data_IF_353545197163
#
_entry.id   IF_353545197163
#
_cell.length_a   1.000
_cell.length_b   1.000
_cell.length_c   1.000
_cell.angle_alpha   90.00
_cell.angle_beta   90.00
_cell.angle_gamma   90.00
#
_symmetry.space_group_name_H-M   'P 1'
#
loop_
_entity.id
_entity.type
_entity.pdbx_description
1 polymer ?
#
# COMPACT_ATOMS: atom_id res chain seq x y z
N UNK A 1 61.76 -25.48 -40.86
CA UNK A 1 59.92 -25.82 -41.49
C UNK A 1 59.20 -26.47 -40.61
N UNK A 2 59.62 -27.31 -40.27
CA UNK A 2 59.30 -27.83 -38.72
C UNK A 2 58.44 -27.76 -37.54
N UNK A 3 58.93 -26.36 -36.76
CA UNK A 3 58.77 -25.63 -36.16
C UNK A 3 57.75 -24.62 -36.25
N UNK A 4 57.82 -24.58 -37.26
CA UNK A 4 56.58 -23.12 -37.24
C UNK A 4 55.34 -23.80 -37.61
N UNK A 5 55.30 -25.02 -38.02
CA UNK A 5 54.02 -25.89 -38.63
C UNK A 5 53.60 -26.59 -36.84
N UNK A 6 54.35 -26.25 -35.79
CA UNK A 6 53.92 -27.02 -34.93
C UNK A 6 53.12 -26.03 -34.02
N UNK A 7 53.84 -24.21 -33.97
CA UNK A 7 52.90 -23.46 -33.17
C UNK A 7 51.66 -22.56 -34.14
N UNK A 8 51.46 -22.90 -35.40
CA UNK A 8 50.04 -22.67 -36.21
C UNK A 8 48.97 -23.89 -35.72
N UNK A 9 49.21 -24.93 -35.45
CA UNK A 9 48.35 -25.82 -34.88
C UNK A 9 48.46 -25.89 -33.77
N UNK A 10 48.97 -25.17 -32.32
CA UNK A 10 48.71 -25.23 -31.29
C UNK A 10 48.09 -23.75 -31.42
N UNK A 11 47.98 -22.72 -32.18
CA UNK A 11 47.29 -21.71 -31.84
C UNK A 11 45.63 -22.28 -32.06
N UNK A 12 45.44 -22.80 -33.32
CA UNK A 12 44.55 -22.84 -34.23
C UNK A 12 43.70 -23.96 -33.56
N UNK A 13 43.97 -24.81 -32.06
CA UNK A 13 43.32 -25.47 -31.55
C UNK A 13 42.90 -24.82 -29.98
N UNK A 14 43.59 -23.56 -29.25
CA UNK A 14 43.44 -22.77 -28.57
C UNK A 14 42.09 -21.80 -28.97
N UNK A 15 41.99 -21.49 -30.22
CA UNK A 15 41.42 -20.52 -30.95
C UNK A 15 39.83 -21.20 -31.16
N UNK A 16 39.83 -22.79 -31.18
CA UNK A 16 38.57 -23.17 -31.45
C UNK A 16 37.94 -23.54 -29.85
N UNK A 17 38.50 -24.00 -29.01
CA UNK A 17 38.31 -24.00 -27.56
C UNK A 17 37.26 -22.59 -27.16
N UNK A 18 37.82 -21.42 -27.85
CA UNK A 18 37.08 -20.21 -26.58
C UNK A 18 36.09 -20.02 -28.10
N UNK A 19 35.40 -20.27 -29.53
CA UNK A 19 34.41 -20.57 -29.93
C UNK A 19 32.95 -21.83 -29.35
N UNK A 20 33.22 -22.59 -28.55
CA UNK A 20 32.33 -23.40 -28.16
C UNK A 20 32.08 -23.11 -26.72
N UNK A 21 32.46 -21.53 -25.77
CA UNK A 21 31.53 -21.37 -24.82
C UNK A 21 29.91 -22.09 -25.04
N UNK A 22 28.97 -21.89 -25.46
CA UNK A 22 27.87 -21.87 -25.23
C UNK A 22 27.38 -21.42 -24.30
N UNK A 23 26.95 -20.25 -23.93
CA UNK A 23 26.52 -19.68 -22.77
C UNK A 23 25.35 -20.53 -22.99
N UNK A 24 25.11 -21.76 -21.71
CA UNK A 24 23.88 -22.06 -21.21
C UNK A 24 22.89 -21.06 -20.70
N UNK A 25 22.23 -20.37 -21.31
CA UNK A 25 21.31 -19.77 -20.80
C UNK A 25 20.37 -20.13 -19.83
N UNK A 26 20.53 -20.05 -18.57
CA UNK A 26 19.81 -20.29 -17.27
C UNK A 26 18.52 -20.54 -17.75
N UNK A 27 18.16 -21.78 -17.18
CA UNK A 27 16.51 -21.98 -18.01
C UNK A 27 15.84 -20.58 -16.91
N UNK A 28 14.82 -19.89 -17.65
CA UNK A 28 14.03 -18.89 -16.84
C UNK A 28 13.64 -19.43 -15.07
N UNK A 29 13.66 -19.02 -14.03
CA UNK A 29 13.72 -18.83 -12.76
C UNK A 29 12.03 -19.81 -12.96
N UNK A 30 11.28 -19.07 -13.31
CA UNK A 30 9.79 -19.45 -13.30
C UNK A 30 8.96 -20.22 -14.29
N UNK A 31 10.20 -20.79 -15.36
CA UNK A 31 9.46 -21.81 -16.55
C UNK A 31 8.95 -22.92 -15.59
N UNK A 32 7.50 -23.12 -16.01
CA UNK A 32 6.34 -24.36 -15.88
C UNK A 32 6.07 -24.25 -14.33
N UNK A 33 6.48 -23.12 -13.36
CA UNK A 33 5.61 -22.88 -11.89
C UNK A 33 4.66 -22.14 -12.02
N UNK A 34 3.86 -22.27 -10.76
CA UNK A 34 2.66 -21.27 -10.40
C UNK A 34 3.21 -20.43 -9.07
N UNK A 35 2.94 -19.37 -9.52
CA UNK A 35 2.91 -18.39 -8.36
C UNK A 35 1.77 -18.23 -7.58
N UNK A 36 1.88 -18.21 -6.64
CA UNK A 36 0.35 -17.62 -5.33
C UNK A 36 0.76 -15.99 -5.30
N UNK A 37 -0.39 -15.01 -5.44
CA UNK A 37 -0.40 -13.69 -4.78
C UNK A 37 -1.24 -13.62 -3.61
N UNK A 38 -0.07 -13.34 -2.76
CA UNK A 38 -0.91 -13.53 -1.34
C UNK A 38 -1.83 -11.69 -1.47
N UNK A 39 -3.03 -11.34 -1.17
CA UNK A 39 -3.69 -10.49 -0.51
C UNK A 39 -4.14 -9.83 0.97
N UNK A 40 -3.33 -9.30 1.42
CA UNK A 40 -4.07 -9.27 2.73
C UNK A 40 -4.76 -8.81 3.32
N UNK A 41 -5.85 -8.15 2.17
CA UNK A 41 -7.39 -7.95 2.66
C UNK A 41 -8.49 -8.94 1.73
N UNK A 42 -9.68 -8.56 1.83
CA UNK A 42 -11.24 -9.81 1.75
C UNK A 42 -11.26 -9.21 0.06
N UNK A 43 -12.00 -10.04 -0.38
CA UNK A 43 -11.88 -9.52 -2.31
C UNK A 43 -13.14 -8.56 -2.31
N UNK A 44 -12.84 -7.66 -3.29
CA UNK A 44 -13.68 -7.06 -3.62
C UNK A 44 -13.10 -5.53 -3.29
N UNK A 45 -12.47 -5.41 -2.49
CA UNK A 45 -11.71 -3.91 -2.15
C UNK A 45 -9.94 -3.45 -2.81
N UNK A 46 -9.85 -2.64 -2.71
CA UNK A 46 -8.60 -1.95 -3.43
C UNK A 46 -7.25 -2.76 -3.81
N UNK A 47 -7.48 -3.15 -2.34
CA UNK A 47 -6.26 -4.09 -2.68
C UNK A 47 -6.24 -5.42 -2.99
N UNK A 48 -7.44 -5.75 -2.98
CA UNK A 48 -7.73 -7.19 -3.68
C UNK A 48 -7.69 -6.89 -5.37
N UNK A 49 -8.44 -5.53 -5.56
CA UNK A 49 -8.37 -5.11 -6.80
C UNK A 49 -7.01 -4.89 -7.78
N UNK A 50 -6.72 -3.70 -6.36
CA UNK A 50 -4.97 -4.32 -7.37
C UNK A 50 -3.95 -5.09 -7.57
N UNK A 51 -4.16 -6.14 -6.67
CA UNK A 51 -3.42 -7.14 -6.84
C UNK A 51 -3.68 -8.61 -8.34
N UNK A 52 -5.08 -8.32 -8.13
CA UNK A 52 -6.06 -9.04 -9.75
C UNK A 52 -5.41 -8.35 -10.44
N UNK A 53 -4.96 -7.01 -10.97
CA UNK A 53 -4.43 -6.72 -12.17
C UNK A 53 -3.09 -6.93 -12.59
N UNK A 54 -2.62 -6.59 -11.09
CA UNK A 54 -0.98 -7.17 -11.60
C UNK A 54 -0.93 -8.27 -11.76
N UNK A 55 -1.59 -9.05 -11.28
CA UNK A 55 -1.48 -11.11 -11.57
C UNK A 55 -2.09 -11.01 -13.16
N UNK A 56 -3.25 -10.48 -13.73
CA UNK A 56 -3.32 -10.83 -15.04
C UNK A 56 -2.17 -10.20 -15.84
N UNK A 57 -1.30 -9.56 -15.39
CA UNK A 57 -0.25 -8.46 -16.51
C UNK A 57 0.90 -9.60 -16.34
N UNK A 58 1.47 -10.09 -14.82
CA UNK A 58 2.50 -10.51 -14.49
C UNK A 58 3.09 -11.86 -15.12
N UNK A 59 2.38 -12.29 -15.48
CA UNK A 59 2.51 -13.49 -16.16
C UNK A 59 3.43 -13.76 -17.48
N UNK A 60 2.79 -12.42 -18.54
CA UNK A 60 3.64 -12.55 -19.90
C UNK A 60 4.93 -11.39 -19.31
N UNK A 61 4.91 -10.80 -18.24
CA UNK A 61 6.47 -10.16 -18.41
C UNK A 61 7.48 -10.80 -17.02
N UNK A 62 6.93 -12.01 -16.71
CA UNK A 62 7.69 -12.80 -15.81
C UNK A 62 8.33 -13.59 -16.74
N UNK A 63 10.08 -14.06 -17.13
CA UNK A 63 10.49 -14.95 -17.33
C UNK A 63 10.11 -16.31 -16.91
N UNK A 64 9.79 -16.85 -18.12
CA UNK A 64 9.12 -18.60 -18.16
C UNK A 64 8.10 -18.84 -18.01
N UNK A 65 6.62 -17.28 -18.01
CA UNK A 65 5.42 -16.91 -18.28
C UNK A 65 4.73 -18.28 -17.35
N UNK A 66 4.39 -18.12 -15.68
CA UNK A 66 4.40 -18.83 -15.38
C UNK A 66 2.73 -18.90 -15.18
N UNK A 67 2.16 -19.68 -14.23
CA UNK A 67 0.38 -19.09 -13.96
C UNK A 67 0.58 -18.47 -12.78
N UNK A 68 -0.13 -17.08 -12.52
CA UNK A 68 -0.02 -16.48 -11.46
C UNK A 68 -1.91 -16.61 -10.84
N UNK A 69 -1.64 -16.53 -9.29
CA UNK A 69 -3.34 -17.21 -8.67
C UNK A 69 -3.38 -16.08 -7.68
N UNK A 70 -4.02 -15.22 -7.62
CA UNK A 70 -4.56 -14.42 -6.10
C UNK A 70 -5.36 -15.62 -5.21
N UNK A 71 -4.58 -15.14 -4.12
CA UNK A 71 -5.33 -15.39 -2.62
C UNK A 71 -5.09 -14.49 -1.59
N UNK A 72 -6.95 -14.37 -1.18
CA UNK A 72 -7.20 -13.22 -0.02
C UNK A 72 -7.15 -14.28 1.76
N UNK A 73 -5.79 -13.14 2.23
CA UNK A 73 -5.98 -13.64 3.59
C UNK A 73 -6.29 -12.70 4.18
N UNK A 74 -7.30 -12.30 4.55
CA UNK A 74 -7.84 -11.21 5.61
C UNK A 74 -7.82 -11.45 7.14
N UNK A 75 -7.69 -10.53 8.19
CA UNK A 75 -7.44 -10.58 9.51
C UNK A 75 -6.70 -9.66 9.78
N UNK A 76 -6.91 -9.63 11.38
CA UNK A 76 -6.26 -8.48 11.98
C UNK A 76 -5.43 -7.30 11.34
N UNK A 77 -6.61 -6.54 10.63
CA UNK A 77 -5.62 -5.81 9.98
C UNK A 77 -4.87 -5.95 8.88
N UNK A 78 -4.96 -7.02 8.47
CA UNK A 78 -3.81 -7.52 7.58
C UNK A 78 -2.40 -8.27 8.16
N UNK A 79 -2.36 -8.50 9.56
CA UNK A 79 -1.29 -8.58 10.15
C UNK A 79 -1.04 -10.30 9.84
N UNK A 80 -2.16 -11.21 9.46
CA UNK A 80 -2.39 -12.55 9.62
C UNK A 80 -1.65 -12.79 8.07
N UNK A 81 -1.39 -12.27 7.13
CA UNK A 81 -0.84 -12.51 5.96
C UNK A 81 0.69 -11.50 6.09
N UNK A 82 0.74 -11.08 6.48
CA UNK A 82 2.14 -10.27 7.05
C UNK A 82 3.02 -11.42 7.60
N UNK A 83 2.52 -11.65 8.66
CA UNK A 83 3.20 -12.74 9.69
C UNK A 83 3.20 -14.41 8.39
N UNK A 84 2.29 -14.49 8.00
CA UNK A 84 2.22 -15.50 7.21
C UNK A 84 3.30 -15.30 5.68
N UNK A 85 3.68 -14.97 5.37
CA UNK A 85 4.48 -14.52 4.68
C UNK A 85 6.27 -15.16 4.75
N UNK A 86 6.19 -14.11 6.02
CA UNK A 86 7.21 -13.74 6.74
C UNK A 86 8.36 -14.83 7.30
N UNK A 87 7.22 -15.80 7.57
CA UNK A 87 7.16 -16.74 8.76
C UNK A 87 6.99 -18.17 8.03
N UNK A 88 5.76 -18.50 7.89
CA UNK A 88 5.58 -19.51 7.12
C UNK A 88 5.55 -19.91 5.62
N UNK A 89 5.06 -19.33 5.35
CA UNK A 89 5.49 -19.51 3.66
C UNK A 89 6.87 -19.62 3.29
N UNK A 90 6.97 -21.19 2.30
CA UNK A 90 8.13 -21.59 1.62
C UNK A 90 8.65 -20.77 1.39
N UNK A 91 10.26 -20.38 1.55
CA UNK A 91 10.86 -19.01 0.28
C UNK A 91 11.80 -20.06 -0.61
N UNK A 92 10.57 -20.11 -1.75
CA UNK A 92 10.93 -21.05 -2.75
C UNK A 92 11.19 -19.64 -3.83
N UNK A 93 10.08 -18.62 -3.62
CA UNK A 93 10.07 -17.37 -4.39
C UNK A 93 8.67 -17.74 -5.80
N UNK A 94 7.83 -18.41 -4.91
CA UNK A 94 6.27 -18.58 -5.52
C UNK A 94 5.33 -18.55 -4.81
N UNK A 95 5.60 -17.64 -3.52
CA UNK A 95 4.61 -16.67 -3.02
C UNK A 95 4.98 -15.36 -3.38
N UNK A 96 4.26 -14.47 -3.78
CA UNK A 96 4.62 -13.17 -3.59
C UNK A 96 3.68 -12.48 -3.42
N UNK A 97 3.71 -11.42 -2.17
CA UNK A 97 2.72 -10.59 -1.75
C UNK A 97 1.86 -9.26 -2.93
N UNK A 98 1.00 -9.04 -2.28
CA UNK A 98 0.19 -7.80 -2.97
C UNK A 98 -0.67 -7.19 -1.33
N UNK A 99 0.15 -6.26 -0.76
CA UNK A 99 -0.41 -5.77 0.55
C UNK A 99 -0.87 -4.59 0.40
N UNK A 100 -1.12 -4.25 1.50
CA UNK A 100 -1.40 -2.87 1.77
C UNK A 100 -1.42 -2.40 3.24
N UNK A 101 -0.60 -1.72 3.53
CA UNK A 101 -0.03 -1.12 4.85
C UNK A 101 1.18 -1.88 5.42
N UNK A 102 0.56 -2.42 6.75
CA UNK A 102 2.08 -3.40 7.23
C UNK A 102 2.73 -2.86 8.26
N UNK A 103 3.79 -1.95 7.53
CA UNK A 103 4.82 -1.42 8.07
C UNK A 103 4.88 -0.46 9.49
N UNK A 104 3.52 -0.49 9.57
CA UNK A 104 2.93 0.44 10.86
C UNK A 104 3.19 -0.41 12.28
N UNK A 105 2.73 -1.18 11.89
CA UNK A 105 2.83 -2.52 12.99
C UNK A 105 4.77 -2.72 13.37
N UNK A 106 5.16 -2.23 12.63
CA UNK A 106 6.49 -2.73 13.04
C UNK A 106 7.38 -1.31 13.35
N UNK A 107 6.68 0.18 12.82
CA UNK A 107 6.99 1.24 13.23
C UNK A 107 6.93 1.49 14.77
N UNK A 108 5.55 0.74 15.34
CA UNK A 108 5.04 0.98 16.71
C UNK A 108 5.28 -0.48 17.51
N UNK A 109 5.81 -0.99 17.17
CA UNK A 109 6.27 -2.20 17.70
C UNK A 109 5.33 -3.45 18.48
N UNK A 110 4.55 -3.29 17.61
CA UNK A 110 3.01 -4.06 17.75
C UNK A 110 3.49 -5.64 18.15
N UNK A 111 3.10 -5.72 19.15
CA UNK A 111 3.43 -7.53 19.43
C UNK A 111 2.93 -8.47 19.13
N UNK A 112 1.79 -7.85 18.31
CA UNK A 112 0.91 -8.75 17.26
C UNK A 112 1.68 -9.14 16.03
N UNK A 113 3.21 -8.38 15.49
CA UNK A 113 3.75 -8.17 14.28
C UNK A 113 5.09 -9.14 15.08
N UNK A 114 4.85 -10.50 14.43
CA UNK A 114 5.94 -11.66 14.62
C UNK A 114 7.36 -11.59 14.16
N UNK A 115 7.66 -11.05 13.10
CA UNK A 115 8.11 -10.81 11.95
C UNK A 115 9.31 -9.41 12.27
N UNK A 116 10.35 -9.20 11.30
CA UNK A 116 10.70 -8.36 11.29
C UNK A 116 11.06 -7.93 9.23
N UNK A 117 9.92 -6.62 9.18
CA UNK A 117 9.85 -6.68 7.79
C UNK A 117 11.33 -5.95 6.82
N UNK A 118 12.04 -5.54 7.86
CA UNK A 118 13.38 -5.59 7.17
C UNK A 118 14.53 -6.40 6.52
N UNK A 119 13.81 -7.73 6.83
CA UNK A 119 14.65 -9.00 6.10
C UNK A 119 13.89 -9.27 5.04
N UNK A 120 12.42 -8.92 4.56
CA UNK A 120 12.31 -8.83 3.59
C UNK A 120 12.37 -9.01 2.40
N UNK A 121 12.46 -9.50 1.38
CA UNK A 121 13.19 -8.90 0.06
C UNK A 121 12.26 -8.36 -0.82
N UNK A 122 12.05 -6.92 -0.57
CA UNK A 122 11.36 -6.20 -0.77
C UNK A 122 11.66 -5.99 -2.72
N UNK A 123 10.05 -6.08 -3.32
CA UNK A 123 10.33 -5.88 -4.92
C UNK A 123 9.87 -4.75 -5.57
N UNK A 124 8.63 -3.82 -5.01
CA UNK A 124 8.14 -2.85 -5.46
C UNK A 124 6.98 -2.30 -4.58
N UNK A 125 6.95 -1.02 -4.54
CA UNK A 125 6.08 -0.27 -3.76
C UNK A 125 5.17 0.28 -4.65
N UNK A 126 3.87 0.63 -4.74
CA UNK A 126 3.29 1.50 -5.50
C UNK A 126 2.63 2.96 -4.56
N UNK A 127 2.79 3.66 -4.34
CA UNK A 127 2.25 4.93 -3.57
C UNK A 127 0.79 5.11 -4.10
N UNK A 128 -0.01 6.02 -3.05
CA UNK A 128 -1.42 6.07 -3.36
C UNK A 128 -1.74 7.39 -1.90
N UNK A 129 -3.10 7.61 -1.81
CA UNK A 129 -3.71 8.17 -0.92
C UNK A 129 -5.25 7.76 -0.90
N UNK A 130 -5.74 7.98 0.47
CA UNK A 130 -7.64 7.11 0.73
C UNK A 130 -8.01 8.81 0.68
N UNK A 131 -9.00 8.33 0.55
CA UNK A 131 -10.41 9.31 0.51
C UNK A 131 -11.16 9.08 1.00
N UNK A 132 -11.31 9.91 2.07
CA UNK A 132 -12.44 10.10 3.50
C UNK A 132 -13.70 10.97 3.36
N UNK A 133 -14.87 10.15 3.17
CA UNK A 133 -16.09 10.45 2.97
C UNK A 133 -17.51 10.00 4.34
N UNK A 134 -17.92 10.75 4.15
CA UNK A 134 -19.50 10.69 4.98
C UNK A 134 -20.53 10.87 4.54
N UNK A 135 -21.79 9.82 5.49
CA UNK A 135 -22.78 10.02 4.87
C UNK A 135 -23.25 11.52 5.12
N UNK A 136 -24.35 11.66 4.10
CA UNK A 136 -24.49 13.42 3.63
C UNK A 136 -25.87 13.46 5.09
N UNK A 137 -26.93 12.98 5.25
CA UNK A 137 -27.54 12.34 6.26
C UNK A 137 -27.10 12.33 7.94
N UNK A 138 -25.42 12.94 8.01
CA UNK A 138 -24.82 12.75 9.19
C UNK A 138 -25.48 13.81 10.08
N UNK A 139 -26.09 13.81 11.58
CA UNK A 139 -26.19 14.84 12.00
C UNK A 139 -25.04 15.89 12.53
N UNK A 140 -26.12 17.45 12.11
CA UNK A 140 -26.99 17.88 11.83
C UNK A 140 -27.18 17.58 10.24
N UNK A 141 -26.18 17.44 9.60
CA UNK A 141 -26.56 17.33 8.01
C UNK A 141 -25.05 17.83 7.09
N UNK A 142 -24.64 17.12 6.24
CA UNK A 142 -23.36 17.63 5.78
C UNK A 142 -23.48 17.68 4.34
N UNK A 143 -23.43 19.20 3.77
CA UNK A 143 -23.13 19.43 2.37
C UNK A 143 -22.01 19.56 1.82
N UNK A 144 -20.95 19.51 1.88
CA UNK A 144 -19.39 20.11 2.07
C UNK A 144 -18.47 20.05 2.99
N UNK A 145 -17.41 19.49 2.90
CA UNK A 145 -16.24 19.39 3.73
C UNK A 145 -16.15 19.71 4.91
N UNK A 146 -16.31 21.20 4.77
CA UNK A 146 -16.19 21.89 5.79
C UNK A 146 -17.22 21.44 7.24
N UNK A 147 -18.00 21.24 6.82
CA UNK A 147 -19.39 20.68 7.52
C UNK A 147 -19.27 19.70 8.55
N UNK A 148 -18.47 19.22 8.47
CA UNK A 148 -17.51 18.27 9.62
C UNK A 148 -17.54 18.79 11.13
N UNK A 149 -17.25 19.89 11.08
CA UNK A 149 -17.50 20.87 12.44
C UNK A 149 -18.49 20.91 12.83
N UNK A 150 -19.51 20.86 12.43
CA UNK A 150 -21.22 20.90 13.10
C UNK A 150 -21.38 19.91 13.89
N UNK A 151 -20.84 18.91 13.39
CA UNK A 151 -20.92 17.45 14.50
C UNK A 151 -20.35 17.70 16.12
N UNK A 152 -21.40 17.86 17.15
CA UNK A 152 -20.82 18.29 17.93
C UNK A 152 -20.75 16.89 19.52
N UNK A 153 -21.54 15.78 18.76
CA UNK A 153 -21.71 14.70 19.62
C UNK A 153 -20.99 13.33 18.82
N UNK A 154 -19.64 12.55 19.11
CA UNK A 154 -18.80 11.65 18.96
C UNK A 154 -19.57 10.54 18.32
N UNK A 155 -20.92 10.64 19.34
CA UNK A 155 -21.65 9.02 18.60
C UNK A 155 -22.68 9.85 17.56
N UNK A 156 -23.02 10.71 17.01
CA UNK A 156 -23.72 10.98 15.78
C UNK A 156 -22.56 10.56 14.76
N UNK A 157 -21.37 10.51 15.17
CA UNK A 157 -20.02 10.93 13.75
C UNK A 157 -19.18 9.07 14.11
N UNK A 158 -20.04 8.06 13.96
CA UNK A 158 -19.01 7.06 13.70
C UNK A 158 -18.08 6.89 12.81
N UNK A 159 -16.83 6.28 12.86
CA UNK A 159 -16.11 5.87 11.74
C UNK A 159 -15.45 4.66 12.14
N UNK A 160 -16.06 3.99 10.49
CA UNK A 160 -15.48 2.05 10.64
C UNK A 160 -13.98 2.18 10.46
N UNK A 161 -12.93 1.34 11.01
CA UNK A 161 -11.80 0.59 11.26
C UNK A 161 -11.72 -0.56 11.41
N UNK A 162 -10.19 -1.28 10.77
CA UNK A 162 -10.06 -2.28 11.32
C UNK A 162 -9.09 -2.73 12.52
N UNK A 163 -8.39 -1.91 12.82
CA UNK A 163 -7.40 -2.41 14.07
C UNK A 163 -6.78 -0.62 14.53
N UNK A 164 -7.02 -0.50 15.74
CA UNK A 164 -6.56 0.63 16.48
C UNK A 164 -5.04 1.36 16.04
N UNK A 165 -4.39 0.39 16.03
CA UNK A 165 -2.06 0.28 15.58
C UNK A 165 -2.85 0.67 13.91
N UNK A 166 -3.55 0.26 12.91
CA UNK A 166 -3.56 -0.18 11.51
C UNK A 166 -3.38 1.23 10.97
N UNK A 167 -2.56 0.90 10.00
CA UNK A 167 -1.98 2.41 8.90
C UNK A 167 -3.32 3.76 8.56
N UNK A 168 -4.35 3.06 8.53
CA UNK A 168 -5.18 3.15 8.29
C UNK A 168 -6.26 4.59 9.44
N UNK A 169 -6.47 3.31 10.39
CA UNK A 169 -7.37 3.60 11.76
C UNK A 169 -6.44 5.18 12.60
N UNK A 170 -5.23 4.42 12.35
CA UNK A 170 -4.12 5.30 13.36
C UNK A 170 -4.44 7.01 12.29
N UNK A 171 -3.87 6.98 10.94
CA UNK A 171 -4.01 7.74 10.51
C UNK A 171 -5.24 9.17 10.41
N UNK A 172 -6.33 8.22 10.52
CA UNK A 172 -7.48 8.73 10.43
C UNK A 172 -7.97 9.00 11.72
N UNK A 173 -7.44 8.84 13.18
CA UNK A 173 -7.76 9.34 14.34
C UNK A 173 -7.11 10.20 14.61
N UNK A 174 -5.49 10.32 14.40
CA UNK A 174 -5.05 11.71 14.27
C UNK A 174 -5.12 12.64 13.60
N UNK A 175 -5.44 12.81 12.25
CA UNK A 175 -6.28 13.43 11.64
C UNK A 175 -7.92 14.14 12.10
N UNK A 176 -8.68 13.41 12.41
CA UNK A 176 -9.70 14.20 12.76
C UNK A 176 -9.68 14.38 14.38
N UNK A 177 -9.02 14.18 15.28
CA UNK A 177 -8.12 14.71 16.13
C UNK A 177 -7.27 16.14 16.44
N UNK A 178 -6.74 16.31 15.19
CA UNK A 178 -5.65 17.63 14.85
C UNK A 178 -6.75 18.44 14.32
N UNK A 179 -8.00 17.74 13.35
CA UNK A 179 -9.29 19.01 13.00
C UNK A 179 -10.03 19.10 14.11
N UNK A 180 -9.67 18.85 15.38
CA UNK A 180 -10.70 19.56 16.61
C UNK A 180 -12.45 18.70 16.17
N UNK A 181 -12.19 17.60 15.04
CA UNK A 181 -13.71 16.70 15.21
C UNK A 181 -14.38 16.21 16.00
N UNK A 182 -15.34 15.91 16.70
CA UNK A 182 -15.72 14.90 17.66
C UNK A 182 -15.75 13.72 16.76
N UNK A 183 -15.29 12.61 17.10
CA UNK A 183 -15.81 11.38 16.24
C UNK A 183 -15.86 10.10 17.51
N UNK A 184 -16.01 8.70 16.91
CA UNK A 184 -16.11 7.66 17.54
C UNK A 184 -15.73 6.89 16.81
N UNK A 185 -15.17 6.21 16.93
CA UNK A 185 -14.26 5.06 16.34
C UNK A 185 -14.82 3.51 16.22
N UNK A 186 -14.85 3.17 15.33
CA UNK A 186 -15.71 1.97 15.69
C UNK A 186 -14.55 0.44 14.88
N UNK A 187 -13.93 -0.38 15.72
CA UNK A 187 -12.80 -1.18 14.73
C UNK A 187 -13.34 -2.90 14.82
N UNK A 188 -12.65 -3.58 14.10
CA UNK A 188 -13.17 -5.05 14.11
C UNK A 188 -13.71 -5.31 12.27
N UNK A 189 -13.48 -4.46 12.36
CA UNK A 189 -14.21 -4.76 10.14
C UNK A 189 -13.08 -5.43 9.50
N UNK A 190 -13.45 -6.24 9.08
CA UNK A 190 -12.47 -7.49 8.38
C UNK A 190 -12.15 -6.98 6.82
N UNK A 191 -12.42 -5.80 6.33
CA UNK A 191 -12.28 -5.15 5.19
C UNK A 191 -13.14 -4.35 4.63
N UNK A 192 -12.68 -3.55 4.07
CA UNK A 192 -13.18 -2.06 2.88
C UNK A 192 -14.54 -2.22 2.60
N UNK A 193 -15.43 -4.01 2.16
CA UNK A 193 -16.65 -3.83 1.93
C UNK A 193 -17.61 -3.92 2.85
N UNK A 194 -17.20 -4.54 3.93
CA UNK A 194 -18.28 -4.77 5.35
C UNK A 194 -18.33 -3.56 5.87
N UNK A 195 -17.19 -2.29 6.08
CA UNK A 195 -17.33 -1.19 6.40
C UNK A 195 -18.21 -0.22 5.49
N UNK A 196 -18.30 -0.54 4.21
CA UNK A 196 -18.93 0.35 3.32
C UNK A 196 -20.41 -0.10 3.76
N UNK A 197 -20.77 -1.35 3.53
CA UNK A 197 -21.72 -1.46 4.11
C UNK A 197 -22.55 -1.72 5.44
N UNK A 198 -21.77 -1.36 6.70
CA UNK A 198 -21.90 -0.33 7.56
C UNK A 198 -22.43 1.12 7.26
N UNK A 199 -21.63 1.61 6.47
CA UNK A 199 -21.99 3.02 6.08
C UNK A 199 -23.50 3.15 5.64
N UNK A 200 -23.70 2.25 4.45
CA UNK A 200 -24.76 1.94 3.86
C UNK A 200 -26.13 1.92 5.06
N UNK A 201 -25.50 0.98 5.37
CA UNK A 201 -27.13 0.19 6.71
C UNK A 201 -27.03 1.51 7.91
N UNK A 202 -26.33 3.14 7.57
CA UNK A 202 -25.58 4.18 8.79
C UNK A 202 -25.71 3.48 10.05
N UNK A 203 -24.78 2.58 10.44
CA UNK A 203 -24.40 1.81 11.71
C UNK A 203 -23.27 2.49 11.86
N UNK A 204 -22.25 3.28 10.80
CA UNK A 204 -21.36 3.80 10.74
C UNK A 204 -21.64 5.36 9.89
N UNK A 205 -21.04 6.55 10.06
CA UNK A 205 -21.43 7.63 9.34
C UNK A 205 -20.08 8.22 7.89
N UNK A 206 -18.36 7.42 8.55
CA UNK A 206 -17.53 7.91 7.69
C UNK A 206 -16.90 6.31 7.56
N UNK A 207 -16.26 6.71 6.48
CA UNK A 207 -14.76 5.32 5.98
C UNK A 207 -14.22 6.36 5.14
N UNK A 208 -13.17 5.61 5.24
CA UNK A 208 -11.72 6.21 4.05
C UNK A 208 -11.47 4.85 3.22
N UNK A 209 -11.38 5.00 1.92
CA UNK A 209 -11.19 4.20 0.90
C UNK A 209 -9.69 4.46 0.37
N UNK A 210 -9.17 3.46 -0.20
CA UNK A 210 -8.54 3.84 -1.66
C UNK A 210 -8.93 4.26 -2.84
N UNK A 211 -8.21 5.24 -3.61
CA UNK A 211 -8.43 5.73 -4.71
C UNK A 211 -8.89 4.50 -5.67
N UNK A 212 -8.85 3.60 -5.97
CA UNK A 212 -9.20 2.45 -6.20
C UNK A 212 -10.51 1.62 -6.15
N UNK A 213 -10.73 2.13 -4.71
CA UNK A 213 -12.45 1.81 -4.62
C UNK A 213 -12.92 3.40 -4.62
N UNK A 214 -12.91 4.00 -4.46
CA UNK A 214 -13.07 5.44 -4.67
C UNK A 214 -13.29 5.72 -6.04
N UNK A 215 -12.83 5.82 -7.08
CA UNK A 215 -13.13 5.86 -8.55
C UNK A 215 -14.56 4.77 -9.07
N UNK A 216 -14.00 3.47 -8.57
CA UNK A 216 -14.57 2.00 -8.93
C UNK A 216 -15.56 2.01 -8.14
N UNK A 217 -16.41 1.99 -7.06
CA UNK A 217 -17.04 1.92 -5.64
C UNK A 217 -17.88 3.17 -5.66
N UNK A 218 -17.06 4.06 -4.48
CA UNK A 218 -17.50 5.17 -3.84
C UNK A 218 -18.38 6.08 -4.81
N UNK A 219 -17.50 6.53 -5.87
CA UNK A 219 -18.37 7.48 -6.65
C UNK A 219 -19.63 7.38 -7.14
N UNK A 220 -19.37 5.79 -8.10
CA UNK A 220 -20.66 5.62 -8.49
C UNK A 220 -21.87 4.99 -7.57
N UNK A 221 -21.54 4.72 -7.06
CA UNK A 221 -22.65 3.82 -5.67
C UNK A 221 -23.09 4.59 -4.50
N UNK A 222 -22.41 6.20 -4.14
CA UNK A 222 -22.35 6.39 -2.69
C UNK A 222 -22.59 8.21 -3.43
N UNK A 223 -21.61 9.02 -3.70
CA UNK A 223 -21.00 10.57 -4.49
C UNK A 223 -22.53 10.61 -5.34
N UNK A 224 -22.37 9.86 -6.42
CA UNK A 224 -23.68 10.00 -7.31
C UNK A 224 -24.79 9.78 -7.11
N UNK A 225 -24.65 9.17 -6.33
CA UNK A 225 -26.04 8.97 -5.44
C UNK A 225 -26.46 10.05 -4.10
N UNK A 226 -25.77 10.74 -4.09
CA UNK A 226 -25.87 11.55 -2.74
C UNK A 226 -26.24 10.72 -1.32
N UNK A 227 -25.81 10.07 -1.50
CA UNK A 227 -25.54 9.25 0.06
C UNK A 227 -24.60 10.31 1.04
N UNK A 228 -23.51 10.09 0.06
CA UNK A 228 -22.50 10.87 0.96
C UNK A 228 -21.63 12.20 0.39
N UNK A 229 -20.75 12.29 1.44
CA UNK A 229 -19.65 13.93 0.20
C UNK A 229 -18.43 12.89 0.84
N UNK A 230 -17.29 13.69 -0.18
CA UNK A 230 -15.84 13.60 0.15
C UNK A 230 -15.60 14.49 1.04
N UNK A 231 -14.70 14.07 2.33
CA UNK A 231 -14.71 15.17 3.16
C UNK A 231 -12.94 15.58 3.12
N UNK A 232 -11.92 14.90 2.98
CA UNK A 232 -10.90 15.44 2.70
C UNK A 232 -10.12 13.63 1.80
N UNK A 233 -9.18 14.18 1.14
CA UNK A 233 -7.63 13.24 0.88
C UNK A 233 -6.31 13.80 1.40
N UNK A 234 -5.72 12.89 1.80
CA UNK A 234 -4.26 12.88 2.10
C UNK A 234 -3.37 13.58 1.35
N UNK A 235 -2.63 14.44 1.89
CA UNK A 235 -1.43 15.41 0.84
C UNK A 235 -0.50 14.24 0.19
N UNK A 236 -0.19 14.81 -0.67
CA UNK A 236 1.10 14.47 -1.40
C UNK A 236 2.36 14.96 -1.08
N UNK A 237 3.24 14.20 -0.26
CA UNK A 237 4.09 14.68 0.35
C UNK A 237 5.58 14.92 -0.82
N UNK A 238 5.95 16.05 -1.18
CA UNK A 238 7.05 16.27 -2.32
C UNK A 238 8.46 15.90 -2.00
N UNK A 239 9.37 15.80 -2.59
CA UNK A 239 10.86 15.83 -2.02
C UNK A 239 11.35 16.87 -1.77
N UNK A 240 10.85 17.98 -2.01
CA UNK A 240 11.35 19.61 -1.23
C UNK A 240 10.57 19.48 0.14
N UNK A 241 9.96 18.64 0.53
CA UNK A 241 9.09 19.11 2.11
C UNK A 241 7.29 19.41 1.40
N UNK A 242 7.21 20.42 0.75
CA UNK A 242 5.92 20.84 0.29
C UNK A 242 4.82 19.88 0.02
N UNK A 243 3.38 20.14 0.61
CA UNK A 243 2.40 19.60 -0.28
C UNK A 243 1.57 19.60 -1.13
N UNK A 244 1.09 19.00 -1.70
CA UNK A 244 0.28 19.14 -3.21
C UNK A 244 -0.90 17.94 -2.65
N UNK A 245 -2.00 18.45 -3.42
CA UNK A 245 -2.55 17.73 -3.77
C UNK A 245 -3.06 16.48 -5.08
N UNK A 246 -3.43 15.49 -4.98
CA UNK A 246 -3.29 14.16 -6.41
C UNK A 246 -4.21 14.89 -7.31
N UNK A 247 -3.64 15.27 -8.87
CA UNK A 247 -4.42 15.79 -10.08
C UNK A 247 -5.91 15.33 -10.09
N UNK A 248 -6.25 14.16 -9.86
CA UNK A 248 -6.78 13.09 -10.37
C UNK A 248 -8.30 12.85 -8.92
N UNK A 249 -8.20 13.84 -8.46
CA UNK A 249 -9.04 14.11 -6.88
C UNK A 249 -9.62 15.81 -6.94
N UNK A 250 -10.08 16.17 -7.86
CA UNK A 250 -10.63 17.53 -8.04
C UNK A 250 -11.70 18.29 -6.92
N UNK A 251 -11.85 19.13 -6.86
CA UNK A 251 -12.48 19.37 -6.24
C UNK A 251 -12.76 18.94 -4.25
N UNK A 252 -11.88 18.26 -4.21
CA UNK A 252 -11.39 17.04 -2.43
C UNK A 252 -10.72 17.85 -2.19
N UNK A 253 -10.68 18.43 -0.50
CA UNK A 253 -9.61 19.18 -0.17
C UNK A 253 -8.77 18.10 0.20
N UNK A 254 -7.19 18.67 0.47
CA UNK A 254 -6.40 17.91 1.16
C UNK A 254 -6.65 18.17 2.88
N UNK A 255 -5.80 17.67 3.51
CA UNK A 255 -6.03 17.32 4.92
C UNK A 255 -5.69 19.06 5.33
N UNK A 256 -3.86 19.33 4.63
CA UNK A 256 -3.75 20.24 5.24
C UNK A 256 -4.27 21.74 4.77
N UNK A 257 -5.14 21.52 3.20
CA UNK A 257 -6.34 23.08 2.85
C UNK A 257 -7.01 22.54 3.41
N UNK A 258 -8.19 21.42 3.88
CA UNK A 258 -8.96 21.37 5.17
C UNK A 258 -8.61 22.21 6.29
N UNK A 259 -7.38 21.77 6.89
CA UNK A 259 -7.08 22.58 8.18
C UNK A 259 -6.73 24.17 8.20
N UNK A 260 -6.15 24.55 7.06
CA UNK A 260 -6.05 25.60 6.90
C UNK A 260 -7.39 26.73 6.59
N UNK A 261 -8.29 25.79 5.46
CA UNK A 261 -9.85 26.87 5.75
C UNK A 261 -10.31 27.16 7.67
N UNK A 262 -10.23 26.09 7.86
CA UNK A 262 -10.88 26.30 9.47
C UNK A 262 -9.77 27.24 10.39
N UNK A 263 -8.32 27.00 10.09
CA UNK A 263 -7.45 27.91 11.31
C UNK A 263 -7.11 29.02 10.68
N UNK A 264 -6.71 29.18 9.63
CA UNK A 264 -6.11 30.25 9.17
C UNK A 264 -4.64 29.71 8.80
N UNK A 265 -4.07 28.51 9.07
CA UNK A 265 -2.88 28.32 8.79
C UNK A 265 -2.63 26.77 8.64
N UNK A 266 -1.44 26.41 8.53
CA UNK A 266 -0.80 25.10 8.20
C UNK A 266 -0.79 24.40 9.47
N UNK A 267 -1.32 23.14 9.35
CA UNK A 267 -1.21 22.18 10.42
C UNK A 267 0.21 21.91 11.15
N UNK A 268 0.23 21.81 12.09
CA UNK A 268 1.91 22.09 12.95
C UNK A 268 1.10 21.18 13.84
N UNK A 269 2.78 20.52 14.75
CA UNK A 269 2.52 19.86 15.92
C UNK A 269 2.57 18.45 15.67
N UNK A 270 2.74 17.45 17.09
CA UNK A 270 2.98 16.64 16.86
C UNK A 270 1.97 15.60 16.15
N UNK A 271 0.28 16.14 15.96
CA UNK A 271 -0.39 15.25 15.48
C UNK A 271 0.10 15.03 13.36
N UNK A 272 0.19 16.32 13.44
CA UNK A 272 0.94 16.65 12.19
C UNK A 272 2.16 16.13 11.94
N UNK A 273 3.32 15.74 12.51
CA UNK A 273 4.33 15.61 12.05
C UNK A 273 4.03 13.54 12.17
N UNK A 274 3.00 12.77 13.07
CA UNK A 274 2.68 11.99 12.73
C UNK A 274 1.78 11.14 11.76
N UNK A 275 1.13 12.16 11.41
CA UNK A 275 0.81 11.98 10.11
C UNK A 275 1.22 12.00 8.65
N UNK A 276 2.19 13.19 9.05
CA UNK A 276 3.14 13.29 7.73
C UNK A 276 4.52 11.61 7.85
N UNK A 277 4.64 11.45 8.90
CA UNK A 277 5.74 10.15 9.13
C UNK A 277 5.05 9.20 8.40
N UNK A 278 3.31 8.98 8.87
CA UNK A 278 2.78 7.65 8.12
C UNK A 278 2.32 8.12 6.69
N UNK A 279 1.99 9.25 6.10
CA UNK A 279 2.22 9.54 4.79
C UNK A 279 2.81 9.36 3.62
N UNK A 280 4.07 9.30 4.74
CA UNK A 280 5.28 9.38 3.16
C UNK A 280 5.78 7.98 3.27
N UNK A 281 5.64 7.10 3.73
CA UNK A 281 5.11 5.53 3.84
C UNK A 281 3.99 4.98 2.57
N UNK A 282 3.45 6.19 2.84
CA UNK A 282 1.70 5.60 2.16
C UNK A 282 1.56 5.95 0.81
N UNK A 283 2.57 7.53 0.34
CA UNK A 283 3.10 7.81 -0.95
C UNK A 283 3.49 6.86 -1.48
N UNK A 284 4.15 6.59 -0.94
CA UNK A 284 5.30 5.34 -1.80
C UNK A 284 4.92 3.57 -1.66
N UNK A 285 4.41 3.17 -0.96
CA UNK A 285 3.96 2.10 -0.45
C UNK A 285 2.65 1.58 0.15
N UNK A 286 1.76 2.41 0.11
CA UNK A 286 0.44 2.02 -0.15
C UNK A 286 -0.20 0.19 -0.52
N UNK A 287 0.56 0.14 -1.68
CA UNK A 287 0.67 -1.55 -1.93
C UNK A 287 2.33 -1.45 -1.85
N UNK A 288 2.74 -3.10 -1.35
CA UNK A 288 3.77 -3.33 -1.19
C UNK A 288 4.13 -4.82 -1.41
N UNK A 289 4.84 -5.23 -1.89
CA UNK A 289 5.27 -6.63 -2.77
C UNK A 289 6.53 -6.93 -2.67
N UNK A 290 6.61 -7.86 -1.98
CA UNK A 290 7.72 -8.91 -1.07
C UNK A 290 7.65 -10.61 -1.80
N UNK A 291 8.83 -11.09 -1.46
CA UNK A 291 8.75 -12.98 -1.47
C UNK A 291 8.79 -12.88 0.16
N UNK A 292 9.25 -13.81 0.77
CA UNK A 292 9.40 -14.74 1.80
C UNK A 292 10.67 -14.63 1.73
N UNK A 293 11.17 -14.23 3.28
CA UNK A 293 12.53 -14.20 3.42
C UNK A 293 13.07 -15.24 2.92
N UNK A 294 14.96 -15.40 2.65
CA UNK A 294 15.72 -16.53 1.87
C UNK A 294 15.20 -16.91 0.89
N UNK A 295 14.08 -16.09 0.35
CA UNK A 295 13.81 -16.51 -0.97
C UNK A 295 15.07 -16.55 -2.15
N UNK A 296 15.23 -17.32 -3.18
CA UNK A 296 16.30 -17.36 -4.26
C UNK A 296 16.38 -16.21 -4.44
N UNK A 297 17.63 -15.61 -4.92
CA UNK A 297 18.30 -14.42 -5.42
C UNK A 297 17.80 -14.10 -7.40
N UNK A 298 17.85 -15.48 -7.65
CA UNK A 298 17.28 -15.76 -9.12
C UNK A 298 15.29 -15.27 -9.45
N UNK A 299 14.76 -15.91 -8.37
CA UNK A 299 13.60 -15.34 -8.11
C UNK A 299 13.22 -13.91 -7.75
N UNK A 300 14.24 -13.33 -6.65
CA UNK A 300 13.52 -11.63 -6.50
C UNK A 300 14.34 -11.01 -7.52
N UNK A 301 15.39 -11.09 -8.44
CA UNK A 301 15.81 -10.18 -9.62
C UNK A 301 14.76 -10.83 -10.68
N UNK A 302 14.24 -12.02 -11.18
CA UNK A 302 13.29 -12.28 -11.83
C UNK A 302 11.74 -11.65 -11.71
N UNK A 303 11.63 -11.42 -10.39
CA UNK A 303 10.19 -10.59 -9.72
C UNK A 303 10.83 -8.97 -10.15
N UNK A 304 11.86 -8.63 -9.45
CA UNK A 304 12.33 -6.97 -9.46
C UNK A 304 11.90 -6.27 -11.19
N UNK A 305 12.43 -7.33 -11.99
CA UNK A 305 12.60 -7.18 -13.78
C UNK A 305 11.16 -7.41 -14.32
N UNK A 306 10.15 -7.53 -13.46
CA UNK A 306 9.10 -8.07 -13.92
C UNK A 306 8.07 -6.90 -13.77
N UNK A 307 8.34 -6.45 -12.12
CA UNK A 307 7.81 -5.13 -12.10
C UNK A 307 7.93 -3.94 -12.50
N UNK A 308 9.27 -3.86 -12.58
CA UNK A 308 10.23 -2.63 -13.57
C UNK A 308 9.32 -2.75 -14.72
N UNK A 309 9.36 -4.18 -15.37
CA UNK A 309 8.17 -3.99 -17.46
C UNK A 309 7.31 -3.67 -16.96
N UNK A 310 6.54 -4.09 -15.89
CA UNK A 310 5.04 -3.38 -15.39
C UNK A 310 4.56 -1.87 -15.30
N UNK A 311 5.27 -1.33 -14.53
CA UNK A 311 5.59 -0.26 -14.04
C UNK A 311 5.40 0.55 -15.77
N UNK A 312 6.34 0.09 -16.85
CA UNK A 312 6.29 0.95 -18.37
C UNK A 312 5.34 0.21 -19.80
N UNK A 313 4.12 -1.14 -18.78
CA UNK A 313 3.60 -1.75 -20.08
C UNK A 313 2.46 -0.98 -20.34
N UNK A 314 2.06 -0.50 -21.77
CA UNK A 314 0.84 -0.12 -21.98
C UNK A 314 -0.72 -0.77 -21.66
N UNK A 315 -0.32 -2.63 -21.83
CA UNK A 315 -1.45 -2.90 -21.78
C UNK A 315 -2.09 -3.28 -20.21
N UNK A 316 -0.91 -3.14 -19.57
CA UNK A 316 -1.32 -2.99 -17.71
C UNK A 316 -1.62 -1.63 -17.35
N UNK A 317 -0.77 -0.47 -18.03
CA UNK A 317 -1.54 0.79 -17.55
C UNK A 317 -3.38 1.49 -18.38
N UNK A 318 -3.07 0.81 -19.79
CA UNK A 318 -4.75 0.24 -19.58
C UNK A 318 -5.71 -0.33 -18.76
N UNK A 319 -5.41 -1.32 -18.26
CA UNK A 319 -6.03 -2.32 -17.66
C UNK A 319 -6.43 -1.66 -16.33
N UNK A 320 -5.38 -1.17 -15.70
CA UNK A 320 -5.22 -0.50 -14.20
C UNK A 320 -6.01 0.81 -14.69
N UNK A 321 -6.01 1.67 -15.70
CA UNK A 321 -6.82 2.81 -15.80
C UNK A 321 -7.96 2.17 -15.69
N UNK A 322 -8.93 1.08 -16.51
CA UNK A 322 -10.20 0.55 -16.71
C UNK A 322 -10.69 -0.11 -15.65
N UNK A 323 -10.05 -0.84 -14.64
CA UNK A 323 -9.89 -1.76 -13.52
C UNK A 323 -10.14 -0.48 -12.17
N UNK A 324 -9.06 0.36 -11.62
CA UNK A 324 -8.61 0.82 -10.56
C UNK A 324 -9.00 2.36 -11.05
N UNK A 325 -9.14 3.20 -12.29
CA UNK A 325 -9.55 4.57 -12.19
C UNK A 325 -8.06 5.40 -12.30
N UNK A 326 -6.99 4.86 -12.29
CA UNK A 326 -5.76 5.62 -12.34
C UNK A 326 -4.63 4.63 -12.95
N UNK A 327 -3.40 5.46 -13.36
CA UNK A 327 -2.76 4.75 -13.46
C UNK A 327 -1.16 4.51 -12.10
N UNK A 328 -1.16 3.51 -11.76
CA UNK A 328 -0.20 3.57 -10.86
C UNK A 328 1.14 3.36 -10.87
N UNK A 329 1.87 4.40 -9.79
CA UNK A 329 3.22 4.69 -9.71
C UNK A 329 4.08 3.86 -8.85
N UNK A 330 4.97 3.15 -9.74
CA UNK A 330 5.76 1.82 -9.18
C UNK A 330 7.08 2.56 -8.21
N UNK A 331 7.29 2.11 -7.47
CA UNK A 331 8.56 2.20 -6.64
C UNK A 331 9.34 1.12 -6.44
N UNK A 332 10.69 0.96 -6.62
CA UNK A 332 11.66 0.08 -6.92
C UNK A 332 12.19 -0.56 -5.06
N UNK A 333 12.02 -1.96 -5.21
CA UNK A 333 12.01 -2.73 -3.82
C UNK A 333 13.49 -1.73 -2.90
N UNK A 334 14.15 -1.46 -4.12
CA UNK A 334 15.46 -0.65 -2.63
C UNK A 334 14.93 0.78 -2.04
N UNK A 335 14.17 1.28 -2.68
CA UNK A 335 13.54 2.54 -2.26
C UNK A 335 12.45 1.74 -1.52
N UNK A 336 11.87 1.04 -1.27
CA UNK A 336 11.13 0.61 -0.42
C UNK A 336 11.74 0.34 0.77
N UNK A 337 12.32 -0.72 0.49
CA UNK A 337 13.57 -0.49 1.58
C UNK A 337 13.65 0.32 2.70
N UNK A 338 14.48 1.49 2.03
CA UNK A 338 15.94 2.48 2.46
C UNK A 338 14.43 3.59 3.13
N UNK A 339 13.42 3.50 2.06
CA UNK A 339 11.84 3.99 3.20
C UNK A 339 11.78 3.34 4.47
N UNK A 340 11.44 1.87 4.64
CA UNK A 340 11.07 1.53 6.04
C UNK A 340 12.47 1.44 6.84
N UNK A 341 13.59 1.07 6.47
CA UNK A 341 14.92 1.77 7.36
C UNK A 341 15.09 3.18 8.05
N UNK A 342 14.66 4.35 7.15
CA UNK A 342 14.21 5.74 7.55
C UNK A 342 13.20 6.16 8.23
N UNK A 343 12.11 5.19 8.17
CA UNK A 343 11.06 5.39 8.94
C UNK A 343 11.08 4.57 10.58
N UNK A 344 11.66 3.49 10.90
CA UNK A 344 12.21 2.76 11.65
C UNK A 344 13.23 3.64 12.71
N UNK A 345 14.36 4.34 11.85
CA UNK A 345 15.66 5.01 12.75
C UNK A 345 15.17 6.58 12.97
N UNK A 346 14.80 7.12 12.26
CA UNK A 346 15.27 8.54 12.09
C UNK A 346 13.86 9.33 12.50
N UNK A 347 13.02 8.53 13.11
CA UNK A 347 11.52 9.28 13.80
C UNK A 347 11.16 8.99 14.87
N UNK A 348 12.31 8.62 16.22
CA UNK A 348 12.06 8.16 17.05
C UNK A 348 10.90 9.08 17.99
N UNK A 349 11.40 10.71 18.10
CA UNK A 349 10.25 11.41 19.02
C UNK A 349 8.95 11.17 18.54
N UNK A 350 8.42 11.15 16.95
CA UNK A 350 6.98 11.06 16.73
C UNK A 350 6.84 10.02 17.19
N UNK A 351 7.52 8.51 17.28
CA UNK A 351 7.67 7.37 17.39
C UNK A 351 6.75 7.16 19.03
N UNK A 352 7.36 7.21 19.97
CA UNK A 352 7.42 7.72 20.86
C UNK A 352 6.28 8.31 21.70
N UNK A 353 6.16 9.70 20.82
CA UNK A 353 4.91 10.09 21.47
C UNK A 353 3.19 9.86 20.67
N UNK A 354 3.76 8.97 19.75
CA UNK A 354 2.08 8.41 18.80
C UNK A 354 1.89 6.72 19.52
N UNK A 355 2.91 6.02 20.32
CA UNK A 355 2.84 4.99 21.52
C UNK A 355 2.07 5.59 22.32
N UNK A 356 1.95 7.02 23.49
CA UNK A 356 1.49 7.46 23.95
C UNK A 356 0.21 7.43 24.16
N UNK A 357 0.11 8.30 22.79
CA UNK A 357 -1.48 8.89 22.13
C UNK A 357 -2.61 7.29 21.79
N UNK A 358 -1.95 6.26 21.58
CA UNK A 358 -2.27 5.20 21.35
C UNK A 358 -2.71 4.41 22.85
N UNK A 359 -1.99 4.55 23.81
CA UNK A 359 -1.95 4.40 25.55
C UNK A 359 -3.37 4.60 25.85
N UNK A 360 -3.81 6.54 25.46
CA UNK A 360 -4.86 7.05 25.55
C UNK A 360 -6.05 6.50 24.98
N UNK A 361 -6.10 6.25 23.55
CA UNK A 361 -7.08 5.64 22.79
C UNK A 361 -7.45 4.37 23.44
N UNK A 362 -6.54 3.58 23.61
CA UNK A 362 -7.57 2.35 24.16
C UNK A 362 -7.79 2.25 25.73
N UNK A 363 -7.47 3.46 26.42
CA UNK A 363 -7.87 3.96 28.02
C UNK A 363 -9.71 4.60 27.26
N UNK A 364 -9.56 5.19 26.68
CA UNK A 364 -11.08 6.04 26.59
C UNK A 364 -12.28 5.32 26.20
N UNK A 365 -12.84 5.12 27.50
CA UNK A 365 -14.73 4.99 27.33
C UNK A 365 -15.16 5.44 26.08
N UNK A 366 -15.38 5.42 24.91
CA UNK A 366 -15.80 5.99 23.98
C UNK A 366 -17.60 6.14 23.90
#
# INVERSE_FOLDING_TARGET
>A
MKVLFRAVASLAVISAVFMFSKVIEAKPFYKGKRVVMLINYAPGGGADRSGRVIARHLPRLLEGNPRVICKNMPGAGGLMAINYISEIAKPNGLTVSNFSGGYTYQMLKDPALRVDLTKNPWIAGVGGTSIIYARKDTKPGLDKPIDIWKVTNPRDFKIAGFRITGTKDMRERLTFQMLGVKHYPVTGFRGTTKSRMALLQNEVQAFGDSRAAWFKTIVPNMINTKIAIPIYHYDKFNADGSVSAYPDLPGIPTVSALYKQKYGKMPAGMEWEAIRWIQSLQGSMVRNTTLPPGSPKAAISAMRKAYSKLAKDKKYKADAMKSLGFTPEFVDGATVAKLLNWALNDNQKVQNWLLAEIEKWKKKKW
#
